data_IF_650472870884
#
_entry.id   IF_650472870884
#
_cell.length_a   1.000
_cell.length_b   1.000
_cell.length_c   1.000
_cell.angle_alpha   90.00
_cell.angle_beta   90.00
_cell.angle_gamma   90.00
#
_symmetry.space_group_name_H-M   'P 1'
#
loop_
_entity.id
_entity.type
_entity.pdbx_description
1 polymer ?
#
# COMPACT_ATOMS: atom_id res chain seq x y z
N UNK A 1 16.60 -18.47 -6.49
CA UNK A 1 15.05 -18.08 -7.63
C UNK A 1 16.03 -17.58 -8.59
N UNK A 2 14.88 -16.95 -9.40
CA UNK A 2 15.07 -17.00 -10.40
C UNK A 2 14.03 -15.94 -10.99
N UNK A 3 13.58 -15.37 -12.38
CA UNK A 3 12.73 -14.82 -12.90
C UNK A 3 11.28 -15.60 -12.71
N UNK A 4 11.31 -16.81 -13.05
CA UNK A 4 10.52 -17.63 -12.86
C UNK A 4 9.90 -17.68 -11.32
N UNK A 5 10.66 -17.37 -10.54
CA UNK A 5 9.80 -18.04 -9.12
C UNK A 5 11.13 -18.13 -8.36
N UNK A 6 10.70 -18.61 -7.04
CA UNK A 6 11.39 -19.44 -5.91
C UNK A 6 11.76 -20.55 -5.75
N UNK A 7 13.22 -21.38 -5.57
CA UNK A 7 13.25 -22.44 -5.71
C UNK A 7 12.99 -23.06 -4.58
N UNK A 8 13.23 -22.64 -3.07
CA UNK A 8 12.86 -23.12 -1.89
C UNK A 8 12.25 -22.08 -0.73
N UNK A 9 11.05 -22.22 -0.44
CA UNK A 9 10.18 -23.12 -0.89
C UNK A 9 10.11 -22.99 -2.09
N UNK A 10 9.29 -23.59 -3.23
CA UNK A 10 9.27 -23.92 -4.68
C UNK A 10 8.25 -22.65 -5.01
N UNK A 11 7.76 -22.17 -5.55
CA UNK A 11 6.58 -20.99 -5.73
C UNK A 11 7.03 -20.28 -7.24
N UNK A 12 6.16 -20.66 -8.07
CA UNK A 12 6.14 -20.03 -10.01
C UNK A 12 5.34 -19.80 -10.27
N UNK A 13 5.51 -18.99 -11.37
CA UNK A 13 4.55 -18.33 -12.36
C UNK A 13 3.15 -19.42 -12.50
N UNK A 14 3.87 -20.34 -12.70
CA UNK A 14 2.43 -21.31 -12.57
C UNK A 14 1.63 -21.74 -11.54
N UNK A 15 2.22 -21.59 -10.29
CA UNK A 15 1.74 -21.63 -9.18
C UNK A 15 0.61 -20.02 -8.80
N UNK A 16 1.03 -19.10 -9.67
CA UNK A 16 0.36 -17.95 -9.35
C UNK A 16 -1.57 -18.37 -9.64
N UNK A 17 -1.26 -19.06 -10.92
CA UNK A 17 -2.39 -19.06 -11.70
C UNK A 17 -3.54 -20.35 -10.95
N UNK A 18 -2.82 -20.65 -10.12
CA UNK A 18 -3.78 -21.74 -9.13
C UNK A 18 -3.86 -20.93 -7.93
N UNK A 19 -3.42 -19.94 -7.59
CA UNK A 19 -4.50 -19.10 -6.49
C UNK A 19 -5.68 -18.94 -6.34
N UNK A 20 -6.44 -19.49 -5.03
CA UNK A 20 -7.33 -18.83 -5.17
C UNK A 20 -7.69 -18.26 -3.45
N UNK A 21 -7.03 -16.68 -3.88
CA UNK A 21 -7.32 -16.36 -2.39
C UNK A 21 -8.14 -14.61 -2.57
N UNK A 22 -8.68 -14.47 -3.29
CA UNK A 22 -9.90 -13.76 -3.76
C UNK A 22 -9.53 -12.31 -3.10
N UNK A 23 -9.63 -11.46 -2.92
CA UNK A 23 -9.29 -10.18 -2.21
C UNK A 23 -8.27 -10.27 -0.99
N UNK A 24 -8.35 -11.39 -0.78
CA UNK A 24 -6.42 -11.11 0.23
C UNK A 24 -5.63 -11.27 -0.32
N UNK A 25 -5.30 -10.48 -0.83
CA UNK A 25 -4.51 -10.18 -1.78
C UNK A 25 -2.87 -9.03 -1.28
N UNK A 26 -2.08 -9.85 -1.05
CA UNK A 26 -1.50 -9.73 0.06
C UNK A 26 -0.16 -8.75 -0.38
N UNK A 27 1.03 -7.46 0.33
CA UNK A 27 2.08 -7.77 -0.59
C UNK A 27 2.77 -8.49 -0.80
N UNK A 28 3.56 -9.20 -1.71
CA UNK A 28 4.75 -9.98 -1.60
C UNK A 28 6.19 -9.52 -1.70
N UNK A 29 6.72 -9.23 -0.78
CA UNK A 29 8.22 -9.26 -0.40
C UNK A 29 9.27 -10.27 -0.58
N UNK A 30 10.19 -10.29 -2.28
CA UNK A 30 11.13 -11.13 -2.22
C UNK A 30 12.40 -10.83 -1.73
N UNK A 31 13.62 -11.61 -1.16
CA UNK A 31 14.93 -11.37 -1.20
C UNK A 31 15.30 -12.14 -2.12
N UNK A 32 14.89 -12.70 -3.29
CA UNK A 32 15.25 -13.51 -4.33
C UNK A 32 15.82 -13.15 -5.50
N UNK A 33 17.01 -12.78 -5.78
CA UNK A 33 17.29 -12.69 -7.33
C UNK A 33 16.53 -12.80 -8.38
N UNK A 34 16.54 -11.84 -9.01
CA UNK A 34 15.42 -11.99 -10.60
C UNK A 34 14.11 -12.06 -10.14
N UNK A 35 13.57 -11.97 -8.77
CA UNK A 35 12.13 -12.61 -9.07
C UNK A 35 11.35 -11.47 -9.42
N UNK A 36 11.76 -10.02 -9.55
CA UNK A 36 11.30 -9.10 -9.91
C UNK A 36 11.49 -8.15 -11.14
N UNK A 37 12.15 -9.34 -11.96
CA UNK A 37 13.23 -8.55 -13.44
C UNK A 37 12.26 -8.74 -14.59
N UNK A 38 11.07 -7.66 -14.31
CA UNK A 38 9.80 -7.48 -15.72
C UNK A 38 10.61 -6.71 -17.07
N UNK A 39 11.92 -7.22 -16.95
CA UNK A 39 12.87 -7.06 -18.38
C UNK A 39 13.36 -8.05 -19.11
N UNK A 40 13.03 -9.48 -18.34
CA UNK A 40 13.92 -10.90 -18.90
C UNK A 40 12.75 -11.09 -20.01
N UNK A 41 13.58 -12.51 -20.56
CA UNK A 41 12.60 -13.37 -21.00
C UNK A 41 11.70 -13.67 -20.83
N UNK A 42 11.48 -14.20 -19.42
CA UNK A 42 10.62 -15.27 -18.83
C UNK A 42 9.47 -13.82 -18.76
N UNK A 43 8.62 -14.23 -19.48
CA UNK A 43 7.38 -13.08 -19.43
C UNK A 43 6.07 -13.74 -19.16
N UNK A 44 5.12 -13.87 -17.94
CA UNK A 44 5.39 -12.94 -16.88
C UNK A 44 6.39 -13.14 -16.03
N UNK A 45 7.23 -12.67 -15.49
CA UNK A 45 8.53 -12.95 -14.45
C UNK A 45 7.18 -13.05 -13.20
N UNK A 46 8.03 -12.94 -11.95
CA UNK A 46 7.25 -14.08 -10.48
C UNK A 46 6.07 -12.41 -10.14
N UNK A 47 6.94 -11.34 -10.15
CA UNK A 47 6.72 -10.44 -9.50
C UNK A 47 4.94 -9.96 -10.75
N UNK A 48 5.20 -9.69 -11.96
CA UNK A 48 4.11 -9.12 -12.64
C UNK A 48 3.27 -10.43 -12.60
N UNK A 49 3.44 -11.94 -12.88
CA UNK A 49 2.57 -12.87 -12.42
C UNK A 49 1.27 -12.47 -11.49
N UNK A 50 1.85 -12.16 -10.35
CA UNK A 50 1.58 -11.61 -9.26
C UNK A 50 0.31 -10.46 -9.00
N UNK A 51 0.93 -9.94 -9.58
CA UNK A 51 0.34 -8.52 -9.62
C UNK A 51 -0.36 -8.65 -10.77
N UNK A 52 -0.28 -8.92 -11.89
CA UNK A 52 -1.61 -9.74 -13.04
C UNK A 52 -2.46 -10.31 -12.82
N UNK A 53 -2.63 -11.17 -11.56
CA UNK A 53 -3.13 -11.98 -11.43
C UNK A 53 -4.87 -11.93 -11.44
N UNK A 54 -5.94 -12.66 -11.72
CA UNK A 54 -7.11 -12.56 -11.39
C UNK A 54 -7.81 -11.64 -12.31
N UNK A 55 -9.00 -11.35 -11.82
CA UNK A 55 -9.86 -10.23 -13.01
C UNK A 55 -10.01 -9.38 -11.69
N UNK A 56 -11.03 -7.97 -11.84
CA UNK A 56 -11.75 -6.93 -11.48
C UNK A 56 -12.55 -8.44 -10.46
N UNK A 57 -13.56 -9.07 -11.29
CA UNK A 57 -14.35 -9.53 -10.45
C UNK A 57 -14.02 -11.26 -10.00
N UNK A 58 -13.01 -11.58 -10.28
CA UNK A 58 -11.97 -12.41 -9.57
C UNK A 58 -11.13 -12.70 -9.69
N UNK A 59 -10.60 -11.74 -7.62
CA UNK A 59 -9.31 -11.37 -7.82
C UNK A 59 -8.28 -12.19 -7.19
N UNK A 60 -7.20 -12.40 -7.60
CA UNK A 60 -5.99 -13.32 -6.91
C UNK A 60 -4.83 -12.91 -6.96
N UNK A 61 -3.89 -13.45 -6.37
CA UNK A 61 -2.02 -12.67 -6.29
C UNK A 61 -2.31 -11.74 -5.27
N UNK A 62 -1.53 -10.83 -5.65
CA UNK A 62 -1.22 -10.17 -4.85
C UNK A 62 -1.36 -8.11 -5.05
N UNK A 63 -1.46 -7.22 -4.25
CA UNK A 63 -1.74 -5.87 -4.68
C UNK A 63 0.14 -5.00 -4.67
N UNK A 64 1.03 -5.46 -4.77
CA UNK A 64 2.25 -4.81 -4.59
C UNK A 64 3.41 -6.34 -4.51
N UNK A 65 4.14 -5.53 -5.22
CA UNK A 65 5.45 -7.22 -5.25
C UNK A 65 6.58 -6.00 -4.91
N UNK A 66 7.30 -6.11 -4.11
CA UNK A 66 8.75 -5.76 -3.47
C UNK A 66 9.87 -6.96 -3.64
N UNK A 67 10.78 -6.28 -4.67
CA UNK A 67 11.85 -7.42 -5.02
C UNK A 67 13.77 -7.30 -6.19
N UNK A 68 14.30 -7.60 -6.56
CA UNK A 68 15.35 -7.46 -7.18
C UNK A 68 14.99 -7.82 -8.52
N UNK A 69 15.51 -6.88 -9.19
CA UNK A 69 15.46 -6.90 -10.81
C UNK A 69 16.97 -7.23 -11.47
N UNK A 70 17.68 -8.33 -10.75
CA UNK A 70 18.90 -8.10 -11.19
C UNK A 70 19.43 -9.76 -10.43
N UNK A 71 20.22 -10.76 -11.01
CA UNK A 71 20.90 -11.54 -11.05
C UNK A 71 21.78 -11.59 -9.03
N UNK A 72 22.58 -10.70 -9.59
CA UNK A 72 23.65 -10.62 -9.00
C UNK A 72 23.39 -10.03 -7.39
N UNK A 73 22.16 -10.32 -6.89
CA UNK A 73 21.84 -10.02 -5.43
C UNK A 73 22.92 -10.73 -4.46
N UNK A 74 22.92 -10.19 -2.90
CA UNK A 74 23.63 -11.18 -2.23
C UNK A 74 22.98 -11.33 -1.01
N UNK A 75 22.76 -12.41 -0.67
CA UNK A 75 21.72 -12.75 0.70
C UNK A 75 22.48 -11.63 1.91
N UNK A 76 23.71 -11.41 2.02
CA UNK A 76 24.00 -10.37 3.12
C UNK A 76 23.43 -8.80 3.04
N UNK A 77 23.02 -8.75 2.24
CA UNK A 77 22.75 -7.48 1.74
C UNK A 77 21.19 -6.99 1.55
N UNK A 78 20.66 -8.67 1.12
CA UNK A 78 19.36 -8.61 1.17
C UNK A 78 18.99 -8.63 2.53
N UNK A 79 19.33 -9.62 3.59
CA UNK A 79 19.19 -9.36 4.50
C UNK A 79 19.18 -8.07 5.45
N UNK A 80 20.07 -7.18 5.52
CA UNK A 80 20.00 -5.81 5.70
C UNK A 80 18.70 -5.05 4.70
N UNK A 81 18.41 -5.19 3.58
CA UNK A 81 17.00 -4.43 3.35
C UNK A 81 16.11 -4.84 3.96
N UNK A 82 15.78 -6.48 3.96
CA UNK A 82 14.85 -6.84 4.51
C UNK A 82 14.24 -6.98 6.19
N UNK A 83 16.07 -6.67 6.87
CA UNK A 83 15.48 -5.96 7.80
C UNK A 83 15.46 -5.05 8.69
N UNK A 84 15.66 -3.61 8.20
CA UNK A 84 15.38 -2.23 7.84
C UNK A 84 14.22 -1.85 7.48
N UNK A 85 13.56 -2.84 6.41
CA UNK A 85 11.93 -2.79 6.14
C UNK A 85 11.41 -2.63 7.04
N UNK A 86 11.34 -3.81 8.07
CA UNK A 86 10.53 -4.63 8.63
C UNK A 86 11.11 -3.87 10.02
N UNK A 87 12.10 -3.15 10.55
CA UNK A 87 12.37 -2.62 11.25
C UNK A 87 11.83 -0.86 11.19
N UNK A 88 11.78 -0.69 9.97
CA UNK A 88 10.74 0.89 9.90
C UNK A 88 9.22 0.77 9.60
N UNK A 89 8.56 -0.60 9.28
CA UNK A 89 7.28 -0.76 9.82
C UNK A 89 6.69 -1.16 11.16
N UNK A 90 7.70 -2.39 11.90
CA UNK A 90 7.61 -2.86 13.10
C UNK A 90 7.25 -1.45 14.19
N UNK A 91 8.33 -0.72 13.95
CA UNK A 91 8.95 -0.68 15.34
C UNK A 91 9.05 1.27 14.73
N UNK A 92 9.00 1.71 14.05
CA UNK A 92 8.56 3.30 13.48
C UNK A 92 7.27 3.68 12.78
N UNK A 93 6.64 2.84 12.53
CA UNK A 93 5.42 3.07 11.94
C UNK A 93 4.89 3.39 10.33
N UNK A 94 6.41 3.43 9.97
CA UNK A 94 6.49 3.15 8.59
C UNK A 94 5.80 2.43 7.65
N UNK A 95 4.90 2.48 7.20
CA UNK A 95 3.71 1.60 6.58
C UNK A 95 3.20 1.88 5.15
N UNK A 96 3.70 2.58 4.92
CA UNK A 96 3.90 2.37 3.06
C UNK A 96 5.00 2.42 2.78
N UNK A 97 4.47 1.59 1.59
CA UNK A 97 5.86 0.41 0.65
C UNK A 97 7.33 1.54 0.59
N UNK A 98 6.81 2.33 -0.25
CA UNK A 98 7.65 3.33 -0.87
C UNK A 98 8.49 3.65 0.52
N UNK A 99 8.21 4.77 1.18
CA UNK A 99 9.12 4.80 2.85
C UNK A 99 9.87 3.60 3.25
N UNK A 100 9.11 2.67 3.46
CA UNK A 100 9.95 1.22 4.18
C UNK A 100 10.93 0.78 3.04
N UNK A 101 10.49 0.34 1.66
CA UNK A 101 11.67 0.16 0.81
C UNK A 101 13.05 1.29 0.74
N UNK A 102 12.64 2.70 0.89
CA UNK A 102 13.72 3.35 0.94
C UNK A 102 14.31 2.90 2.56
N UNK A 103 13.36 2.71 3.48
CA UNK A 103 14.83 2.20 4.79
C UNK A 103 15.07 1.54 4.88
N UNK A 104 14.81 0.40 4.24
CA UNK A 104 15.60 -1.29 3.79
C UNK A 104 17.01 -0.88 3.28
N UNK A 105 16.65 0.23 1.78
CA UNK A 105 18.05 0.86 1.28
C UNK A 105 19.39 1.43 2.20
N UNK A 106 18.45 2.48 2.83
CA UNK A 106 19.36 3.19 3.93
C UNK A 106 19.87 2.31 4.39
N UNK A 107 19.37 1.00 5.16
CA UNK A 107 20.11 0.45 6.13
C UNK A 107 21.69 -0.33 5.33
N UNK A 108 21.53 -0.02 4.33
CA UNK A 108 23.12 -0.94 3.46
C UNK A 108 23.68 0.17 3.66
N UNK A 109 23.88 1.90 4.03
CA UNK A 109 24.53 2.54 4.33
C UNK A 109 25.36 3.07 5.51
N UNK A 110 24.47 2.19 6.34
CA UNK A 110 24.80 1.99 7.71
C UNK A 110 25.46 0.86 7.83
N UNK A 111 24.97 -0.22 7.45
CA UNK A 111 25.58 -1.27 7.95
C UNK A 111 27.31 -1.59 6.79
N UNK A 112 27.08 -0.96 5.86
CA UNK A 112 28.12 -1.23 4.73
C UNK A 112 28.60 0.18 4.08
N UNK A 113 29.06 1.16 4.83
CA UNK A 113 29.57 2.40 4.83
C UNK A 113 30.73 2.51 3.19
N UNK A 114 31.56 1.56 3.42
CA UNK A 114 32.59 0.98 2.64
C UNK A 114 32.05 1.04 1.24
N UNK A 115 30.86 0.46 1.38
CA UNK A 115 30.26 0.11 -0.02
C UNK A 115 29.33 1.15 -0.58
N UNK A 116 29.82 2.36 -0.88
CA UNK A 116 28.92 3.48 -1.18
C UNK A 116 29.38 4.38 -2.89
N UNK A 117 30.29 3.41 -3.00
CA UNK A 117 31.28 4.23 -3.87
C UNK A 117 30.38 3.81 -5.37
N UNK A 118 30.44 4.72 -6.38
CA UNK A 118 30.24 4.19 -7.74
C UNK A 118 30.34 2.57 -8.07
N UNK A 119 29.05 2.22 -8.70
CA UNK A 119 29.19 0.88 -9.09
C UNK A 119 29.17 -0.53 -7.64
N UNK A 120 29.40 0.18 -6.29
CA UNK A 120 28.70 -0.72 -5.29
C UNK A 120 27.71 -0.75 -5.06
N UNK A 121 27.48 -2.00 -3.90
CA UNK A 121 26.56 -2.19 -3.06
C UNK A 121 25.41 -1.46 -2.87
N UNK A 122 25.55 0.22 -2.55
CA UNK A 122 24.57 0.37 -2.18
C UNK A 122 23.84 1.36 -3.28
N UNK A 123 24.87 1.97 -4.37
CA UNK A 123 24.21 1.93 -5.74
C UNK A 123 23.60 1.10 -6.69
N UNK A 124 23.80 0.07 -6.69
CA UNK A 124 24.01 -1.01 -7.38
C UNK A 124 21.78 -1.49 -6.52
N UNK A 125 22.04 -2.04 -5.33
CA UNK A 125 20.83 -2.25 -4.41
C UNK A 125 20.11 -0.91 -4.79
N UNK A 126 20.11 0.07 -4.82
CA UNK A 126 19.32 1.30 -5.06
C UNK A 126 18.17 1.39 -6.25
N UNK A 127 19.25 1.11 -7.20
CA UNK A 127 18.70 0.53 -8.61
C UNK A 127 18.12 -0.95 -9.08
N UNK A 128 18.24 -1.57 -8.32
CA UNK A 128 17.89 -2.90 -8.38
C UNK A 128 16.59 -3.10 -7.71
N UNK A 129 16.44 -3.05 -6.72
CA UNK A 129 14.67 -3.34 -5.73
C UNK A 129 13.87 -2.13 -6.49
N UNK A 130 12.93 -2.55 -6.77
CA UNK A 130 11.90 -1.91 -7.01
C UNK A 130 10.54 -2.84 -6.42
N UNK A 131 9.46 -1.98 -6.60
CA UNK A 131 8.09 -2.30 -6.16
C UNK A 131 7.13 -2.32 -7.13
N UNK A 132 6.92 -2.99 -7.90
CA UNK A 132 5.61 -3.54 -8.57
C UNK A 132 4.44 -3.11 -7.78
N UNK A 133 3.42 -2.22 -8.22
CA UNK A 133 2.22 -1.65 -7.28
C UNK A 133 2.33 -0.23 -6.77
N UNK A 134 1.83 0.51 -6.18
CA UNK A 134 1.47 1.55 -5.86
C UNK A 134 2.36 1.82 -4.42
N UNK A 135 3.64 2.54 -4.23
CA UNK A 135 4.22 2.56 -3.40
C UNK A 135 3.90 3.38 -2.02
N UNK A 136 2.63 4.56 -2.87
CA UNK A 136 1.70 5.30 -0.99
C UNK A 136 0.82 4.05 -0.52
N UNK A 137 0.85 2.55 -1.26
CA UNK A 137 0.16 1.72 -0.23
C UNK A 137 0.46 2.02 1.10
N UNK A 138 -0.36 0.98 1.92
CA UNK A 138 -0.31 1.34 3.25
C UNK A 138 -0.48 -0.59 3.81
N UNK A 139 0.52 -1.17 4.38
CA UNK A 139 0.72 -2.20 4.39
C UNK A 139 -0.13 -2.21 6.09
N UNK A 140 -1.19 -3.46 6.22
CA UNK A 140 -2.01 -3.74 7.80
C UNK A 140 -1.09 -4.55 8.65
N UNK A 141 -0.58 -3.56 9.66
CA UNK A 141 0.28 -4.65 10.46
C UNK A 141 -0.40 -5.36 11.68
N UNK A 142 -1.50 -5.33 12.11
CA UNK A 142 -3.07 -5.59 12.66
C UNK A 142 -4.21 -5.31 11.56
N UNK A 143 -5.44 -6.12 12.87
CA UNK A 143 -6.58 -5.95 12.36
C UNK A 143 -6.92 -4.30 12.18
N UNK A 144 -7.71 -3.92 11.10
CA UNK A 144 -7.73 -2.72 10.60
C UNK A 144 -9.08 -2.22 11.59
N UNK A 145 -8.94 -1.17 11.86
CA UNK A 145 -10.14 -0.51 12.79
C UNK A 145 -11.30 -0.39 11.33
N UNK A 146 -12.43 0.11 12.09
CA UNK A 146 -13.77 0.47 10.93
C UNK A 146 -14.23 1.79 11.42
N UNK A 147 -14.72 2.37 10.53
CA UNK A 147 -15.37 3.44 11.05
C UNK A 147 -17.03 3.59 11.12
N UNK A 148 -16.94 4.39 11.91
CA UNK A 148 -18.47 4.90 12.28
C UNK A 148 -18.63 6.38 11.17
N UNK A 149 -19.60 6.51 10.64
CA UNK A 149 -19.43 7.96 9.66
C UNK A 149 -20.85 8.55 9.92
N UNK A 150 -20.93 9.92 10.69
CA UNK A 150 -22.19 10.50 11.19
C UNK A 150 -22.41 11.19 10.18
N UNK A 151 -23.98 11.82 9.62
CA UNK A 151 -23.84 13.15 8.74
C UNK A 151 -25.17 13.54 9.56
N UNK A 152 -24.39 14.81 10.57
CA UNK A 152 -25.15 15.92 11.47
C UNK A 152 -25.46 16.88 10.72
N UNK A 153 -27.19 17.29 10.76
CA UNK A 153 -27.40 18.96 10.23
C UNK A 153 -27.56 18.89 8.56
N UNK A 154 -28.20 17.88 7.70
CA UNK A 154 -28.46 17.99 6.42
C UNK A 154 -29.52 18.85 6.33
N UNK A 155 -29.44 20.19 5.98
CA UNK A 155 -30.50 21.47 5.87
C UNK A 155 -29.74 21.97 4.75
N UNK A 156 -31.07 21.64 3.94
CA UNK A 156 -30.63 22.34 2.55
C UNK A 156 -30.99 23.45 2.41
N UNK A 157 -30.77 24.00 3.69
CA UNK A 157 -31.16 25.68 3.81
C UNK A 157 -29.73 26.29 4.01
N UNK A 158 -28.94 25.24 4.63
CA UNK A 158 -28.03 25.75 5.83
C UNK A 158 -26.81 25.58 4.75
N UNK A 159 -26.73 25.15 3.59
CA UNK A 159 -25.54 25.69 2.62
C UNK A 159 -23.72 24.71 3.54
N UNK A 160 -24.10 23.90 4.25
CA UNK A 160 -23.46 23.49 4.82
C UNK A 160 -23.15 22.05 4.99
N UNK A 161 -22.33 20.86 5.19
CA UNK A 161 -22.43 19.44 5.80
C UNK A 161 -21.49 19.40 6.85
N UNK A 162 -22.12 19.06 7.94
CA UNK A 162 -21.23 18.34 9.10
C UNK A 162 -21.32 16.85 9.42
N UNK A 163 -19.76 16.42 9.33
CA UNK A 163 -19.67 15.37 9.21
C UNK A 163 -19.22 14.35 10.59
N UNK A 164 -19.49 13.27 11.35
CA UNK A 164 -18.60 12.98 12.04
C UNK A 164 -18.21 11.37 11.96
N UNK A 165 -16.49 11.23 12.04
CA UNK A 165 -15.80 10.21 12.20
C UNK A 165 -15.37 9.86 13.07
N UNK A 166 -16.06 8.70 13.84
CA UNK A 166 -15.21 8.01 15.27
C UNK A 166 -14.88 6.56 14.55
N UNK A 167 -14.51 5.82 15.25
CA UNK A 167 -14.03 4.53 15.15
C UNK A 167 -15.53 3.77 15.98
N UNK A 168 -15.37 2.46 16.33
CA UNK A 168 -16.37 1.64 16.53
C UNK A 168 -16.29 1.43 17.64
N UNK A 169 -15.06 1.62 18.68
CA UNK A 169 -15.57 2.01 20.35
C UNK A 169 -15.95 3.68 20.31
N UNK A 170 -16.39 4.26 19.85
CA UNK A 170 -16.64 5.46 19.93
C UNK A 170 -16.24 6.56 19.88
N UNK A 171 -14.82 6.31 19.87
CA UNK A 171 -13.53 7.54 19.87
C UNK A 171 -13.27 8.17 18.68
N UNK A 172 -13.27 9.55 18.70
CA UNK A 172 -12.94 10.31 17.76
C UNK A 172 -11.67 10.42 16.68
N UNK A 173 -12.21 10.40 15.75
CA UNK A 173 -10.95 10.00 14.58
C UNK A 173 -10.57 11.37 13.77
N UNK A 174 -9.39 11.65 14.57
CA UNK A 174 -9.11 12.95 13.77
C UNK A 174 -7.83 12.79 12.53
N UNK A 175 -7.70 13.91 11.85
CA UNK A 175 -6.86 13.75 10.70
C UNK A 175 -7.65 12.56 9.56
N UNK A 176 -8.80 12.35 9.60
CA UNK A 176 -9.14 11.34 8.46
C UNK A 176 -9.49 11.92 7.22
N UNK A 177 -8.78 11.30 6.06
CA UNK A 177 -9.69 12.00 5.00
C UNK A 177 -10.77 11.62 4.67
N UNK A 178 -12.13 12.62 4.25
CA UNK A 178 -13.23 12.42 4.07
C UNK A 178 -13.33 13.17 2.48
N UNK A 179 -14.03 12.58 1.62
CA UNK A 179 -14.19 12.53 0.57
C UNK A 179 -15.74 12.38 0.29
N UNK A 180 -16.29 13.07 -0.23
CA UNK A 180 -18.04 13.47 -0.58
C UNK A 180 -18.28 13.35 -2.25
N UNK A 181 -18.72 12.40 -2.74
CA UNK A 181 -18.90 12.38 -4.18
C UNK A 181 -20.25 12.18 -4.57
N UNK A 182 -20.86 12.74 -6.04
CA UNK A 182 -21.90 12.40 -6.50
C UNK A 182 -21.71 12.10 -7.99
N UNK A 183 -22.20 11.08 -8.67
CA UNK A 183 -22.11 10.74 -9.98
C UNK A 183 -20.68 10.53 -10.28
N UNK A 184 -20.18 10.11 -9.46
CA UNK A 184 -18.37 9.63 -9.59
C UNK A 184 -17.56 10.82 -9.06
N UNK A 185 -18.09 11.75 -9.03
CA UNK A 185 -16.84 13.66 -8.98
C UNK A 185 -16.77 13.53 -7.45
N UNK A 186 -15.96 13.87 -7.19
CA UNK A 186 -15.16 14.55 -5.88
C UNK A 186 -15.93 16.08 -6.08
N UNK A 187 -17.07 15.93 -5.04
CA UNK A 187 -17.43 17.18 -4.83
C UNK A 187 -17.34 18.00 -3.41
N UNK A 188 -16.55 17.31 -2.77
CA UNK A 188 -15.78 18.18 -1.37
C UNK A 188 -15.02 16.97 -0.89
N UNK A 189 -14.06 17.74 -0.75
CA UNK A 189 -12.72 17.02 0.24
C UNK A 189 -12.13 17.77 0.90
N UNK A 190 -11.42 16.90 2.29
CA UNK A 190 -10.55 17.19 3.45
C UNK A 190 -10.44 16.60 4.45
N UNK A 191 -9.96 16.84 5.29
CA UNK A 191 -9.24 16.30 6.71
C UNK A 191 -10.63 16.58 7.99
N UNK A 192 -10.80 15.49 9.06
CA UNK A 192 -11.52 16.11 9.95
C UNK A 192 -10.08 16.75 11.00
N UNK A 193 -11.46 17.31 11.81
CA UNK A 193 -10.31 18.00 13.08
C UNK A 193 -9.85 17.01 13.94
N UNK A 194 -9.11 17.73 15.00
CA UNK A 194 -8.84 16.98 16.65
C UNK A 194 -10.25 16.42 17.10
N UNK A 195 -11.42 17.01 16.78
CA UNK A 195 -12.44 16.25 17.47
C UNK A 195 -13.23 15.31 16.11
N UNK A 196 -12.46 14.72 15.06
CA UNK A 196 -12.85 13.77 14.10
C UNK A 196 -13.77 14.41 13.24
N UNK A 197 -14.19 16.13 13.48
CA UNK A 197 -15.25 16.45 12.57
C UNK A 197 -14.92 16.59 11.39
N UNK A 198 -15.22 17.36 10.19
CA UNK A 198 -15.24 17.45 9.04
C UNK A 198 -16.75 18.41 8.50
N UNK A 199 -16.76 19.45 7.57
CA UNK A 199 -17.24 20.52 7.98
C UNK A 199 -16.89 21.15 6.65
N UNK A 200 -18.09 21.04 5.78
CA UNK A 200 -17.93 21.72 4.37
C UNK A 200 -18.79 22.74 3.59
N UNK A 201 -18.47 23.78 3.12
CA UNK A 201 -19.61 24.43 2.31
C UNK A 201 -20.18 23.56 1.49
N UNK A 202 -21.28 22.82 1.13
CA UNK A 202 -22.09 22.23 0.16
C UNK A 202 -22.91 22.83 -0.63
N UNK A 203 -23.50 23.02 -1.95
CA UNK A 203 -24.57 23.86 -2.30
C UNK A 203 -25.13 22.46 -2.39
N UNK A 204 -25.55 21.25 -1.35
CA UNK A 204 -26.60 19.93 -1.68
C UNK A 204 -28.30 20.33 -2.21
N UNK A 205 -28.21 21.64 -2.67
CA UNK A 205 -29.55 22.20 -3.34
C UNK A 205 -30.14 21.63 -4.94
N UNK A 206 -28.75 21.02 -5.88
CA UNK A 206 -28.60 20.77 -6.83
C UNK A 206 -28.02 18.95 -7.00
N UNK A 207 -27.87 18.39 -5.47
CA UNK A 207 -27.22 17.04 -5.62
C UNK A 207 -28.32 16.28 -4.82
N UNK A 208 -29.14 15.10 -5.66
CA UNK A 208 -29.92 14.24 -4.99
C UNK A 208 -29.21 12.98 -4.15
N UNK A 209 -28.34 12.73 -4.69
CA UNK A 209 -27.48 11.42 -3.79
C UNK A 209 -25.67 11.69 -3.61
N UNK A 210 -25.50 11.47 -2.37
CA UNK A 210 -23.70 11.72 -2.99
C UNK A 210 -23.44 10.48 -1.51
N UNK A 211 -22.20 10.18 -1.69
CA UNK A 211 -21.29 9.31 -0.85
C UNK A 211 -20.59 9.73 -0.67
N UNK A 212 -20.36 8.91 1.00
CA UNK A 212 -19.17 9.76 2.10
C UNK A 212 -17.84 8.61 1.80
N UNK A 213 -17.20 8.96 1.60
CA UNK A 213 -15.73 8.08 2.22
C UNK A 213 -14.92 8.54 3.01
N UNK A 214 -14.76 7.79 3.92
CA UNK A 214 -13.10 8.03 5.07
C UNK A 214 -12.29 7.33 4.78
N UNK A 215 -11.05 7.70 4.85
CA UNK A 215 -9.57 7.14 4.95
C UNK A 215 -8.79 7.49 5.63
N UNK A 216 -7.65 6.59 6.57
CA UNK A 216 -7.06 7.05 7.48
C UNK A 216 -6.16 5.64 7.54
N UNK A 217 -4.34 5.89 7.69
CA UNK A 217 -4.26 4.65 7.84
C UNK A 217 -4.59 3.65 9.10
N UNK A 218 -4.03 2.47 9.05
CA UNK A 218 -4.62 1.47 9.81
C UNK A 218 -6.64 1.74 9.81
N UNK A 219 -6.90 2.06 9.16
CA UNK A 219 -8.26 1.82 8.98
C UNK A 219 -8.83 1.19 7.51
N UNK A 220 -9.69 0.29 7.98
CA UNK A 220 -10.60 -0.32 5.98
C UNK A 220 -11.16 1.24 6.05
N UNK A 221 -11.30 1.71 4.42
CA UNK A 221 -12.14 2.65 3.66
C UNK A 221 -13.35 2.32 4.45
N UNK A 222 -14.04 3.57 5.35
CA UNK A 222 -15.41 3.59 5.41
C UNK A 222 -16.32 4.39 4.38
N UNK A 223 -17.34 3.81 4.42
CA UNK A 223 -18.27 4.16 2.97
C UNK A 223 -19.89 4.41 3.88
N UNK A 224 -20.69 5.75 3.60
CA UNK A 224 -21.84 5.81 3.94
C UNK A 224 -22.72 6.39 2.75
#
# INVERSE_FOLDING_TARGET
GDANGWHYPEFHVDDVNDLNNGWLTPVFMSYVCNSNDFANNVDPCLAEAIIRGGTPTVPKGGVAFIGPSDLHTSTKYNNVINAYMYDAMLNHGIVELGPAMQAGQSGLLKEFPAQSGPGEAQEFYSHVYNILGDPSLQVYLDTPNEFTIDVQNISKSDGFLEIQINDQQGNMVPYAVVSIMSNSDIISKGLTDEQGKFVTSLDISSVENFDIYANKSAFIQGHK
#
